data_IF_403659793960
#
_entry.id   IF_403659793960
#
_cell.length_a   1.000
_cell.length_b   1.000
_cell.length_c   1.000
_cell.angle_alpha   90.00
_cell.angle_beta   90.00
_cell.angle_gamma   90.00
#
_symmetry.space_group_name_H-M   'P 1'
#
loop_
_entity.id
_entity.type
_entity.pdbx_description
1 polymer ?
#
# COMPACT_ATOMS: atom_id res chain seq x y z
N UNK A 1 46.53 -13.41 73.29
CA UNK A 1 47.49 -13.45 71.46
C UNK A 1 46.20 -14.22 71.16
N UNK A 2 45.81 -15.35 70.93
CA UNK A 2 44.93 -16.55 70.57
C UNK A 2 43.88 -16.18 69.94
N UNK A 3 43.50 -15.04 70.99
CA UNK A 3 41.72 -14.34 70.76
C UNK A 3 41.59 -13.13 69.58
N UNK A 4 43.00 -12.79 69.27
CA UNK A 4 43.36 -11.70 68.51
C UNK A 4 43.65 -11.91 67.25
N UNK A 5 44.29 -13.08 66.70
CA UNK A 5 44.50 -13.93 65.97
C UNK A 5 43.14 -14.63 65.19
N UNK A 6 42.25 -14.81 65.99
CA UNK A 6 41.12 -15.35 65.68
C UNK A 6 39.95 -14.49 65.01
N UNK A 7 40.15 -13.43 65.57
CA UNK A 7 39.16 -12.27 65.29
C UNK A 7 40.05 -11.28 63.87
N UNK A 8 41.04 -11.51 63.60
CA UNK A 8 41.50 -11.23 62.61
C UNK A 8 41.61 -12.20 61.42
N UNK A 9 41.31 -13.58 61.62
CA UNK A 9 41.12 -14.65 60.88
C UNK A 9 39.57 -14.04 60.35
N UNK A 10 38.55 -14.04 60.93
CA UNK A 10 37.36 -14.22 60.81
C UNK A 10 37.06 -12.51 60.36
N UNK A 11 37.76 -11.40 60.31
CA UNK A 11 37.28 -10.08 59.65
C UNK A 11 37.94 -10.31 58.25
N UNK A 12 39.00 -10.93 58.16
CA UNK A 12 39.51 -11.44 56.49
C UNK A 12 38.50 -11.79 55.84
N UNK A 13 38.13 -13.79 56.53
CA UNK A 13 37.14 -13.79 55.65
C UNK A 13 35.92 -13.82 55.77
N UNK A 14 35.50 -12.57 56.41
CA UNK A 14 34.03 -11.65 56.35
C UNK A 14 34.68 -10.77 54.85
N UNK A 15 35.48 -10.07 55.03
CA UNK A 15 35.45 -9.57 53.83
C UNK A 15 36.28 -9.81 52.77
N UNK A 16 36.61 -11.20 52.41
CA UNK A 16 36.43 -12.29 51.35
C UNK A 16 34.52 -12.59 51.21
N UNK A 17 34.10 -12.72 52.03
CA UNK A 17 32.65 -13.16 51.68
C UNK A 17 32.26 -12.02 51.45
N UNK A 18 32.21 -11.07 51.39
CA UNK A 18 32.02 -9.68 51.12
C UNK A 18 31.93 -9.02 49.84
N UNK A 19 33.27 -9.36 49.31
CA UNK A 19 34.02 -9.31 48.05
C UNK A 19 33.67 -10.45 47.61
N UNK A 20 33.16 -11.98 47.42
CA UNK A 20 32.84 -12.52 46.56
C UNK A 20 31.38 -12.02 46.52
N UNK A 21 30.61 -11.74 47.76
CA UNK A 21 29.42 -11.79 47.61
C UNK A 21 28.88 -10.31 46.48
N UNK A 22 30.03 -9.50 47.17
CA UNK A 22 29.70 -7.90 46.06
C UNK A 22 29.73 -8.19 44.38
N UNK A 23 31.08 -8.84 44.42
CA UNK A 23 31.31 -9.65 43.56
C UNK A 23 30.49 -10.75 42.40
N UNK A 24 29.45 -11.56 42.62
CA UNK A 24 28.19 -12.52 42.30
C UNK A 24 27.32 -11.04 42.40
N UNK A 25 26.72 -10.05 42.78
CA UNK A 25 25.96 -9.14 42.24
C UNK A 25 26.43 -7.96 41.35
N UNK A 26 27.57 -8.02 42.07
CA UNK A 26 28.10 -7.05 39.78
C UNK A 26 28.63 -7.57 39.22
N UNK A 27 29.35 -8.63 38.88
CA UNK A 27 29.72 -9.95 38.11
C UNK A 27 28.71 -10.88 37.45
N UNK A 28 27.68 -11.18 38.08
CA UNK A 28 26.19 -11.80 37.31
C UNK A 28 25.67 -10.66 36.59
N UNK A 29 26.06 -10.27 35.70
CA UNK A 29 25.21 -9.95 34.53
C UNK A 29 24.07 -10.26 34.41
N UNK A 30 22.71 -9.72 35.02
CA UNK A 30 21.76 -10.21 35.31
C UNK A 30 21.06 -10.48 34.06
N UNK A 31 20.34 -11.58 33.93
CA UNK A 31 19.95 -12.39 32.60
C UNK A 31 19.88 -11.52 31.08
N UNK A 32 19.26 -10.33 31.45
CA UNK A 32 18.76 -9.20 30.91
C UNK A 32 20.03 -8.82 30.23
N UNK A 33 21.18 -8.33 30.52
CA UNK A 33 22.47 -8.05 30.53
C UNK A 33 23.20 -9.24 29.72
N UNK A 34 22.60 -10.50 29.49
CA UNK A 34 23.75 -11.53 28.33
C UNK A 34 22.47 -11.14 27.05
N UNK A 35 23.42 -10.17 26.58
CA UNK A 35 22.84 -9.85 24.86
C UNK A 35 23.30 -10.96 24.71
N UNK A 36 22.06 -11.44 23.83
CA UNK A 36 22.21 -12.76 22.83
C UNK A 36 22.95 -12.31 21.67
N UNK A 37 24.72 -12.38 21.89
CA UNK A 37 25.39 -12.41 20.93
C UNK A 37 24.57 -13.63 20.01
N UNK A 38 23.25 -13.54 19.26
CA UNK A 38 22.93 -13.93 18.50
C UNK A 38 24.58 -13.55 17.21
N UNK A 39 25.28 -14.69 17.24
CA UNK A 39 26.30 -15.26 16.14
C UNK A 39 25.27 -14.31 15.02
N UNK A 40 26.16 -13.31 14.64
CA UNK A 40 26.12 -12.41 12.96
C UNK A 40 26.40 -13.94 12.31
N UNK A 41 25.42 -14.75 12.09
CA UNK A 41 25.39 -15.20 11.04
C UNK A 41 24.53 -14.43 9.76
N UNK A 42 25.03 -14.35 9.06
CA UNK A 42 23.91 -14.05 7.52
C UNK A 42 22.78 -14.54 7.78
N UNK A 43 21.98 -14.79 8.81
CA UNK A 43 20.21 -15.14 9.15
C UNK A 43 19.93 -14.81 7.34
N UNK A 44 20.19 -15.31 6.40
CA UNK A 44 19.38 -15.16 5.26
C UNK A 44 18.08 -15.04 5.50
N UNK A 45 17.30 -13.76 4.82
CA UNK A 45 15.88 -13.60 5.17
C UNK A 45 15.14 -14.95 4.94
N UNK A 46 14.12 -15.93 5.49
CA UNK A 46 13.60 -17.05 4.92
C UNK A 46 12.65 -16.07 4.68
N UNK A 47 12.39 -16.28 3.69
CA UNK A 47 11.07 -15.30 2.97
C UNK A 47 9.81 -16.69 3.01
N UNK A 48 9.37 -16.54 4.13
CA UNK A 48 8.38 -17.77 3.87
C UNK A 48 6.88 -17.18 3.26
N UNK A 49 6.83 -15.80 3.48
CA UNK A 49 5.92 -14.85 2.93
C UNK A 49 5.46 -15.11 1.55
N UNK A 50 4.23 -14.96 0.66
CA UNK A 50 4.14 -15.21 -1.30
C UNK A 50 4.22 -13.52 -1.06
N UNK A 51 5.60 -12.90 -1.56
CA UNK A 51 5.54 -11.66 -2.21
C UNK A 51 4.37 -11.20 -2.99
N UNK A 52 4.18 -11.92 -4.68
CA UNK A 52 3.33 -11.81 -5.25
C UNK A 52 2.04 -11.52 -5.03
N UNK A 53 1.36 -12.07 -3.83
CA UNK A 53 0.06 -11.82 -3.07
C UNK A 53 -0.37 -10.36 -3.08
N UNK A 54 0.98 -9.87 -2.52
CA UNK A 54 0.58 -8.01 -2.15
C UNK A 54 1.46 -7.71 -3.25
N UNK A 55 2.95 -7.91 -4.28
CA UNK A 55 3.29 -6.81 -5.14
C UNK A 55 2.71 -7.45 -6.48
N UNK A 56 1.51 -6.97 -6.74
CA UNK A 56 0.48 -6.89 -7.71
C UNK A 56 0.20 -5.86 -8.53
N UNK A 57 -0.24 -5.76 -9.65
CA UNK A 57 -0.74 -4.63 -9.87
C UNK A 57 -2.26 -4.15 -9.43
N UNK A 58 -2.39 -2.53 -9.24
CA UNK A 58 -3.79 -1.98 -9.00
C UNK A 58 -4.78 -2.02 -10.26
N UNK A 59 -4.43 -2.40 -11.50
CA UNK A 59 -5.51 -3.20 -11.94
C UNK A 59 -4.79 -3.36 -13.05
N UNK A 60 -5.67 -4.25 -14.22
CA UNK A 60 -5.42 -4.66 -14.96
C UNK A 60 -6.34 -4.24 -16.20
N UNK A 61 -5.80 -4.26 -17.44
CA UNK A 61 -6.18 -3.17 -18.51
C UNK A 61 -6.43 -4.51 -19.64
N UNK A 62 -7.47 -4.99 -19.93
CA UNK A 62 -7.64 -5.64 -21.31
C UNK A 62 -8.52 -5.00 -22.53
N UNK A 63 -7.40 -5.24 -23.90
CA UNK A 63 -8.09 -4.98 -24.97
C UNK A 63 -7.51 -5.66 -25.68
N UNK A 64 -8.86 -6.21 -26.27
CA UNK A 64 -8.81 -7.21 -26.86
C UNK A 64 -10.02 -7.07 -28.48
N UNK A 65 -9.89 -7.66 -29.43
CA UNK A 65 -10.54 -6.58 -30.69
C UNK A 65 -11.14 -5.50 -30.40
N UNK A 66 -12.27 -5.31 -30.00
CA UNK A 66 -13.14 -3.77 -29.72
C UNK A 66 -13.38 -3.73 -28.48
N UNK A 67 -13.30 -4.61 -27.71
CA UNK A 67 -13.51 -4.63 -26.29
C UNK A 67 -12.32 -4.08 -25.42
N UNK A 68 -12.71 -3.48 -24.38
CA UNK A 68 -11.88 -2.68 -23.47
C UNK A 68 -12.50 -2.49 -22.55
N UNK A 69 -12.19 -3.36 -21.01
CA UNK A 69 -12.64 -3.69 -20.01
C UNK A 69 -10.91 -3.34 -19.05
N UNK A 70 -11.57 -2.56 -17.08
CA UNK A 70 -10.41 -2.48 -16.60
C UNK A 70 -10.86 -3.43 -15.08
N UNK A 71 -9.58 -4.41 -14.55
CA UNK A 71 -9.98 -5.16 -13.71
C UNK A 71 -9.00 -4.90 -12.42
N UNK A 72 -9.98 -4.77 -11.12
CA UNK A 72 -9.35 -4.11 -10.13
C UNK A 72 -8.68 -5.20 -9.39
N UNK A 73 -9.13 -6.62 -9.78
CA UNK A 73 -8.90 -8.23 -8.88
C UNK A 73 -8.28 -9.01 -9.68
N UNK A 74 -7.14 -9.27 -9.06
CA UNK A 74 -7.21 -11.03 -10.07
C UNK A 74 -7.60 -12.02 -9.69
N UNK A 75 -8.79 -12.25 -9.80
CA UNK A 75 -9.83 -13.10 -9.18
C UNK A 75 -9.23 -14.45 -10.36
N UNK A 76 -8.79 -13.88 -11.57
CA UNK A 76 -8.83 -14.81 -12.61
C UNK A 76 -7.25 -15.32 -12.55
N UNK A 77 -6.30 -14.94 -12.33
CA UNK A 77 -5.40 -15.43 -12.14
C UNK A 77 -4.34 -14.87 -13.49
N UNK A 78 -4.72 -13.67 -13.35
CA UNK A 78 -4.16 -13.08 -14.52
C UNK A 78 -2.44 -12.46 -14.33
N UNK A 79 -2.34 -12.26 -12.84
CA UNK A 79 -0.77 -11.56 -12.45
C UNK A 79 -0.13 -12.90 -12.49
N UNK A 80 -0.58 -13.81 -11.59
CA UNK A 80 0.52 -15.69 -11.83
C UNK A 80 1.26 -16.09 -13.21
N UNK A 81 0.14 -15.82 -14.14
CA UNK A 81 0.30 -16.21 -15.03
C UNK A 81 1.74 -15.27 -16.34
N UNK A 82 1.73 -13.83 -15.84
CA UNK A 82 2.47 -12.59 -16.51
C UNK A 82 3.60 -12.86 -15.31
N UNK A 83 3.77 -13.13 -14.36
CA UNK A 83 5.31 -13.36 -13.65
C UNK A 83 5.85 -14.46 -14.21
N UNK A 84 4.90 -15.63 -15.01
CA UNK A 84 5.96 -16.81 -15.85
C UNK A 84 6.39 -16.02 -16.72
N UNK A 85 5.96 -14.74 -18.07
CA UNK A 85 7.03 -14.40 -18.90
C UNK A 85 7.80 -13.27 -17.81
N UNK A 86 7.19 -13.06 -17.27
CA UNK A 86 8.58 -11.99 -16.80
C UNK A 86 9.65 -12.78 -16.14
N UNK A 87 9.11 -13.78 -15.53
CA UNK A 87 10.43 -15.07 -15.22
C UNK A 87 11.50 -15.32 -16.33
N UNK A 88 10.30 -15.54 -17.49
CA UNK A 88 11.52 -16.02 -18.81
C UNK A 88 12.10 -14.88 -19.39
N UNK A 89 11.72 -13.73 -19.52
CA UNK A 89 11.96 -12.70 -19.85
C UNK A 89 13.37 -11.99 -18.99
N UNK A 90 13.37 -12.23 -18.01
CA UNK A 90 14.67 -11.55 -17.14
C UNK A 90 15.26 -12.35 -16.73
N UNK A 91 14.97 -13.88 -16.69
CA UNK A 91 16.20 -15.38 -16.59
C UNK A 91 16.91 -15.22 -17.59
N UNK A 92 16.39 -14.81 -19.19
CA UNK A 92 16.79 -14.57 -20.57
C UNK A 92 17.47 -13.78 -20.83
N UNK A 93 17.27 -12.50 -20.15
CA UNK A 93 17.55 -10.92 -20.48
C UNK A 93 18.91 -10.68 -21.55
N UNK A 94 20.15 -11.60 -21.20
CA UNK A 94 21.27 -11.38 -21.95
C UNK A 94 21.21 -12.04 -23.03
N UNK A 95 20.41 -12.79 -24.10
CA UNK A 95 20.17 -13.61 -24.80
C UNK A 95 18.85 -12.65 -25.65
N UNK A 96 18.22 -11.59 -25.14
CA UNK A 96 17.30 -10.72 -25.49
C UNK A 96 17.34 -9.94 -26.34
N UNK A 97 16.48 -9.55 -27.12
CA UNK A 97 16.65 -8.20 -28.05
C UNK A 97 16.06 -7.42 -27.48
N UNK A 98 16.59 -6.05 -26.94
CA UNK A 98 16.30 -5.14 -26.27
C UNK A 98 16.13 -3.69 -27.17
N UNK A 99 14.75 -3.36 -27.03
CA UNK A 99 14.64 -2.13 -27.93
C UNK A 99 13.83 -1.17 -27.20
N UNK A 100 13.97 0.02 -27.31
CA UNK A 100 13.03 1.10 -26.86
C UNK A 100 12.12 0.85 -28.01
N UNK A 101 10.55 0.70 -27.35
CA UNK A 101 9.31 0.92 -27.98
C UNK A 101 8.56 1.90 -28.17
N UNK A 102 7.86 2.81 -28.88
CA UNK A 102 6.89 3.86 -28.62
C UNK A 102 6.01 3.12 -29.10
N UNK A 103 5.78 2.17 -29.99
CA UNK A 103 4.55 1.77 -30.43
C UNK A 103 3.79 0.57 -29.11
N UNK A 104 2.56 0.70 -29.07
CA UNK A 104 1.71 0.07 -28.16
C UNK A 104 0.88 -1.02 -29.23
N UNK A 105 0.56 -2.52 -28.35
CA UNK A 105 0.12 -3.33 -29.16
C UNK A 105 -0.97 -3.22 -29.55
N UNK A 106 -1.64 -3.64 -30.70
CA UNK A 106 -2.92 -2.75 -31.04
C UNK A 106 -4.04 -4.06 -30.00
N UNK A 107 -3.95 -4.87 -29.34
CA UNK A 107 -4.68 -5.90 -29.05
C UNK A 107 -3.43 -6.36 -27.57
N UNK A 108 -3.64 -6.06 -26.18
CA UNK A 108 -3.18 -6.55 -24.85
C UNK A 108 -3.48 -6.52 -24.03
N UNK A 109 -2.67 -7.06 -22.88
CA UNK A 109 -2.87 -6.59 -21.54
C UNK A 109 -1.85 -5.85 -20.86
N UNK A 110 -2.33 -5.02 -19.92
CA UNK A 110 -1.33 -4.13 -19.40
C UNK A 110 -1.68 -4.03 -17.65
N UNK A 111 -0.60 -4.26 -17.17
CA UNK A 111 -0.79 -4.20 -15.79
C UNK A 111 -0.22 -3.21 -15.42
N UNK A 112 -0.76 -2.30 -14.53
CA UNK A 112 -0.64 -1.33 -13.71
C UNK A 112 -0.32 -1.26 -12.39
N UNK A 113 0.69 -0.66 -12.50
CA UNK A 113 1.56 -0.19 -10.71
C UNK A 113 1.28 0.81 -10.32
N UNK A 114 0.56 1.67 -9.01
CA UNK A 114 0.75 2.75 -8.69
C UNK A 114 1.64 4.05 -8.60
N UNK A 115 3.09 3.68 -8.41
CA UNK A 115 4.52 3.61 -7.96
C UNK A 115 5.09 2.93 -8.99
N UNK A 116 6.43 3.38 -9.01
CA UNK A 116 7.48 2.92 -9.49
C UNK A 116 8.05 1.50 -8.88
N UNK A 117 8.34 0.18 -9.13
CA UNK A 117 8.25 -1.06 -8.36
C UNK A 117 10.24 -0.96 -8.78
N UNK A 118 10.68 -1.04 -7.80
CA UNK A 118 12.51 -1.58 -8.27
C UNK A 118 12.17 -3.17 -8.81
N UNK A 119 13.24 -3.34 -9.58
CA UNK A 119 13.27 -4.29 -10.50
C UNK A 119 13.78 -5.37 -9.53
N UNK A 120 15.04 -5.24 -8.89
CA UNK A 120 15.76 -5.75 -8.07
C UNK A 120 14.53 -6.81 -7.06
N UNK A 121 13.58 -6.44 -6.63
CA UNK A 121 12.09 -6.79 -5.77
C UNK A 121 11.93 -8.19 -6.89
N UNK A 122 12.01 -7.78 -8.14
CA UNK A 122 11.38 -8.76 -8.95
C UNK A 122 12.86 -10.03 -9.34
N UNK A 123 13.55 -9.53 -9.69
CA UNK A 123 15.21 -10.03 -9.99
C UNK A 123 15.58 -11.33 -8.18
N UNK A 124 15.67 -10.56 -7.37
CA UNK A 124 15.83 -11.01 -5.92
C UNK A 124 14.34 -12.06 -5.94
N UNK A 125 13.52 -11.76 -5.80
CA UNK A 125 12.48 -13.12 -5.57
C UNK A 125 12.44 -13.93 -6.26
N UNK A 126 12.78 -13.63 -7.55
CA UNK A 126 13.07 -15.02 -8.95
C UNK A 126 14.29 -15.83 -8.80
N UNK A 127 15.40 -15.02 -7.81
CA UNK A 127 16.46 -15.61 -7.88
C UNK A 127 17.24 -15.78 -9.06
N UNK A 128 16.90 -14.54 -9.92
CA UNK A 128 17.64 -14.14 -11.12
C UNK A 128 19.25 -13.87 -10.66
N UNK A 129 20.49 -14.22 -11.22
CA UNK A 129 21.20 -14.02 -11.00
C UNK A 129 21.99 -12.94 -12.09
N UNK A 130 21.04 -12.65 -13.51
CA UNK A 130 21.84 -11.87 -14.41
C UNK A 130 21.53 -10.50 -14.18
N UNK A 131 22.74 -9.41 -13.81
CA UNK A 131 22.86 -8.43 -12.87
C UNK A 131 23.00 -7.50 -14.43
N UNK A 132 22.80 -7.85 -15.29
CA UNK A 132 22.40 -6.63 -16.76
C UNK A 132 21.14 -6.22 -16.89
N UNK A 133 20.18 -6.87 -16.05
CA UNK A 133 18.84 -6.47 -16.04
C UNK A 133 18.33 -5.24 -15.53
N UNK A 134 19.26 -5.38 -13.91
CA UNK A 134 19.23 -4.53 -12.68
C UNK A 134 19.82 -2.92 -13.22
N UNK A 135 20.85 -3.36 -14.69
CA UNK A 135 21.54 -2.01 -14.61
C UNK A 135 20.56 -1.46 -16.01
N UNK A 136 19.90 -1.87 -16.46
CA UNK A 136 19.22 -1.59 -17.77
C UNK A 136 17.67 -1.33 -17.46
N UNK A 137 17.13 -1.77 -16.23
CA UNK A 137 15.86 -1.72 -16.29
C UNK A 137 15.64 -1.33 -14.76
N UNK A 138 15.98 -0.04 -14.06
CA UNK A 138 15.92 0.71 -12.53
C UNK A 138 14.72 -0.11 -11.76
N UNK A 139 13.59 0.39 -12.99
CA UNK A 139 12.33 0.56 -12.38
C UNK A 139 11.27 -0.46 -13.09
N UNK A 140 9.78 -0.48 -12.94
CA UNK A 140 8.74 -1.66 -13.13
C UNK A 140 7.47 -0.46 -12.82
N UNK A 141 6.91 0.46 -13.78
CA UNK A 141 5.63 0.86 -13.53
C UNK A 141 4.72 0.15 -14.61
N UNK A 142 4.85 -0.44 -15.36
CA UNK A 142 3.76 -0.90 -16.30
C UNK A 142 3.90 -2.14 -16.90
N UNK A 143 3.68 -3.06 -17.09
CA UNK A 143 4.01 -4.51 -17.92
C UNK A 143 2.63 -4.69 -18.65
N UNK A 144 3.39 -4.82 -20.09
CA UNK A 144 2.52 -4.57 -21.36
C UNK A 144 2.64 -5.95 -22.05
N UNK A 145 1.64 -7.05 -22.15
CA UNK A 145 1.68 -8.22 -23.03
C UNK A 145 0.88 -8.11 -24.45
N UNK A 146 1.71 -8.63 -25.42
CA UNK A 146 1.21 -8.07 -26.87
C UNK A 146 0.03 -9.78 -26.79
N UNK A 147 -1.30 -9.92 -27.23
CA UNK A 147 -1.60 -11.12 -27.50
C UNK A 147 -1.61 -11.92 -28.70
N UNK A 148 -0.79 -11.42 -29.58
CA UNK A 148 -0.45 -11.73 -30.54
C UNK A 148 0.89 -12.62 -30.89
N UNK A 149 2.06 -11.40 -30.12
CA UNK A 149 3.02 -11.57 -29.82
C UNK A 149 3.56 -12.73 -28.69
N UNK A 150 3.57 -13.68 -28.67
CA UNK A 150 3.76 -14.52 -27.88
C UNK A 150 5.20 -14.76 -27.03
N UNK A 151 6.32 -14.14 -27.76
CA UNK A 151 7.30 -14.07 -27.48
C UNK A 151 8.28 -12.69 -26.94
N UNK A 152 7.30 -11.78 -26.57
CA UNK A 152 7.96 -10.22 -26.21
C UNK A 152 7.07 -9.98 -24.97
N UNK A 153 7.70 -9.04 -23.76
CA UNK A 153 6.92 -8.13 -23.35
C UNK A 153 7.25 -6.73 -23.23
N UNK A 154 6.31 -6.26 -22.79
CA UNK A 154 7.00 -4.77 -22.93
C UNK A 154 6.89 -4.01 -21.47
N UNK A 155 8.04 -2.93 -20.93
CA UNK A 155 7.88 -2.90 -19.50
C UNK A 155 8.03 -1.07 -19.70
N UNK A 156 7.50 -0.09 -19.41
CA UNK A 156 7.56 0.98 -18.73
C UNK A 156 8.27 0.74 -17.59
N UNK A 157 9.48 1.88 -17.92
CA UNK A 157 10.30 2.27 -16.42
C UNK A 157 9.76 3.36 -15.36
N UNK A 158 9.09 4.31 -16.00
CA UNK A 158 8.70 5.57 -15.85
C UNK A 158 9.74 6.60 -16.35
N UNK A 159 9.85 6.13 -17.36
CA UNK A 159 10.56 7.23 -18.20
C UNK A 159 10.82 6.42 -19.61
N UNK A 160 10.74 5.67 -20.00
CA UNK A 160 10.32 5.04 -21.34
C UNK A 160 9.79 3.53 -21.48
N UNK A 161 9.50 3.33 -22.32
CA UNK A 161 9.06 1.65 -22.99
C UNK A 161 10.07 0.63 -23.62
N UNK A 162 10.56 -0.31 -22.83
CA UNK A 162 11.60 -1.16 -23.50
C UNK A 162 10.42 -2.65 -23.91
N UNK A 163 10.53 -3.24 -25.09
CA UNK A 163 10.55 -4.11 -25.77
C UNK A 163 11.60 -5.10 -24.92
N UNK A 164 11.30 -6.44 -24.78
CA UNK A 164 11.87 -7.48 -24.35
C UNK A 164 11.14 -8.42 -25.14
N UNK A 165 12.37 -8.92 -26.06
CA UNK A 165 12.00 -10.45 -26.88
C UNK A 165 13.00 -11.72 -26.95
N UNK A 166 12.11 -12.42 -26.70
CA UNK A 166 13.30 -13.82 -26.94
C UNK A 166 12.49 -15.31 -27.24
N UNK A 167 12.15 -15.88 -27.85
CA UNK A 167 11.85 -17.31 -28.25
C UNK A 167 11.90 -17.97 -26.92
N UNK A 168 12.18 -17.64 -25.54
CA UNK A 168 12.06 -18.59 -24.67
C UNK A 168 10.93 -17.80 -23.87
N UNK A 169 10.30 -16.63 -23.67
CA UNK A 169 9.12 -15.67 -23.50
C UNK A 169 8.02 -16.66 -24.14
N UNK A 170 6.89 -16.93 -23.00
CA UNK A 170 5.78 -17.69 -23.49
C UNK A 170 4.75 -17.09 -22.64
N UNK A 171 4.03 -15.99 -23.71
CA UNK A 171 2.84 -15.33 -23.06
C UNK A 171 1.32 -15.82 -23.42
N UNK A 172 1.43 -17.31 -24.02
CA UNK A 172 0.30 -17.86 -25.03
C UNK A 172 -0.90 -18.06 -23.96
N UNK A 173 -0.40 -18.98 -22.69
CA UNK A 173 -1.36 -19.19 -21.61
C UNK A 173 -2.48 -18.29 -21.54
N UNK A 174 -1.39 -17.07 -20.71
CA UNK A 174 -1.96 -15.07 -20.80
C UNK A 174 -3.20 -15.17 -21.65
N UNK A 175 -2.85 -14.78 -23.28
CA UNK A 175 -3.15 -14.56 -24.27
C UNK A 175 -4.78 -15.65 -24.62
N UNK A 176 -4.48 -16.81 -24.70
CA UNK A 176 -5.23 -17.95 -24.78
C UNK A 176 -6.59 -17.08 -23.30
N UNK A 177 -6.01 -17.44 -22.27
CA UNK A 177 -6.98 -16.56 -21.24
C UNK A 177 -8.27 -15.44 -21.54
N UNK A 178 -6.97 -14.52 -21.30
CA UNK A 178 -7.67 -13.02 -22.18
C UNK A 178 -8.86 -13.32 -23.02
N UNK A 179 -8.25 -13.98 -24.15
CA UNK A 179 -9.18 -13.98 -25.24
C UNK A 179 -10.42 -15.25 -24.95
N UNK A 180 -10.79 -15.86 -24.03
CA UNK A 180 -11.75 -16.74 -23.12
C UNK A 180 -12.52 -16.05 -22.50
N UNK A 181 -12.74 -14.56 -21.88
CA UNK A 181 -13.21 -13.54 -21.04
C UNK A 181 -14.47 -13.57 -21.76
N UNK A 182 -15.62 -13.27 -21.20
CA UNK A 182 -16.61 -12.71 -20.85
C UNK A 182 -16.68 -11.38 -20.63
N UNK A 183 -16.47 -10.27 -21.93
CA UNK A 183 -16.69 -9.10 -22.43
C UNK A 183 -17.67 -8.31 -21.58
N UNK A 184 -18.69 -9.06 -21.85
CA UNK A 184 -20.01 -8.29 -21.75
C UNK A 184 -20.79 -8.53 -20.21
N UNK A 185 -20.26 -8.79 -19.46
CA UNK A 185 -20.60 -8.82 -17.85
C UNK A 185 -19.77 -8.02 -17.42
N UNK A 186 -18.84 -6.91 -17.71
CA UNK A 186 -17.93 -6.29 -17.37
C UNK A 186 -17.95 -4.74 -17.56
N UNK A 187 -17.39 -4.35 -16.64
CA UNK A 187 -17.55 -2.47 -16.98
C UNK A 187 -17.23 -2.39 -18.76
N UNK A 188 -17.91 -1.41 -18.77
CA UNK A 188 -18.11 -1.08 -20.87
C UNK A 188 -17.06 0.49 -20.38
N UNK A 189 -16.42 1.17 -21.85
CA UNK A 189 -15.75 1.91 -21.92
C UNK A 189 -16.38 2.49 -22.80
N UNK A 190 -16.21 4.28 -22.68
CA UNK A 190 -15.98 5.23 -24.13
C UNK A 190 -15.14 5.75 -24.33
N UNK A 191 -14.68 5.84 -25.58
CA UNK A 191 -13.44 6.15 -25.87
C UNK A 191 -13.50 7.54 -26.36
N UNK A 192 -12.74 9.04 -26.37
CA UNK A 192 -12.89 10.01 -27.46
C UNK A 192 -14.26 10.70 -27.23
N UNK A 193 -14.56 10.61 -25.63
CA UNK A 193 -15.46 11.82 -24.92
C UNK A 193 -15.02 12.98 -25.48
N UNK A 194 -15.83 14.33 -25.97
CA UNK A 194 -15.45 15.53 -25.96
C UNK A 194 -16.35 16.52 -24.97
N UNK A 195 -16.01 17.14 -24.46
CA UNK A 195 -16.69 17.96 -23.62
C UNK A 195 -16.30 19.58 -23.99
N UNK A 196 -16.99 20.48 -24.87
CA UNK A 196 -16.89 21.15 -25.77
C UNK A 196 -15.86 20.87 -26.70
N UNK A 197 -14.65 21.61 -26.91
CA UNK A 197 -13.66 21.42 -27.80
C UNK A 197 -12.82 20.28 -27.28
N UNK A 198 -12.88 20.11 -26.05
CA UNK A 198 -11.66 19.23 -25.57
C UNK A 198 -12.03 17.70 -25.96
N UNK A 199 -10.92 17.31 -26.03
CA UNK A 199 -10.98 15.43 -25.94
C UNK A 199 -10.58 14.74 -24.86
N UNK A 200 -11.11 14.22 -23.85
CA UNK A 200 -10.57 13.20 -23.08
C UNK A 200 -9.51 12.13 -23.85
N UNK A 201 -8.31 11.52 -23.51
CA UNK A 201 -7.74 11.05 -24.16
C UNK A 201 -8.02 9.63 -23.41
N UNK A 202 -8.28 9.75 -22.04
CA UNK A 202 -9.00 8.55 -22.09
C UNK A 202 -9.78 7.88 -21.75
N UNK A 203 -10.06 6.71 -21.27
CA UNK A 203 -11.29 5.82 -21.57
C UNK A 203 -11.86 5.92 -20.58
N UNK A 204 -13.20 6.38 -20.70
CA UNK A 204 -14.19 6.27 -19.40
C UNK A 204 -14.91 5.37 -18.93
N UNK A 205 -15.32 4.97 -17.65
CA UNK A 205 -15.95 3.76 -17.52
C UNK A 205 -17.95 4.03 -17.83
N UNK A 206 -18.60 3.14 -18.16
CA UNK A 206 -19.84 3.01 -18.38
C UNK A 206 -20.78 2.97 -17.37
N UNK A 207 -20.34 2.69 -16.15
CA UNK A 207 -21.43 2.67 -14.93
C UNK A 207 -22.29 3.49 -14.32
N UNK A 208 -23.35 2.30 -14.51
CA UNK A 208 -24.58 3.07 -14.20
C UNK A 208 -25.02 2.71 -12.81
N UNK A 209 -24.38 1.95 -12.12
CA UNK A 209 -25.21 1.42 -10.60
C UNK A 209 -23.88 0.76 -9.39
N UNK A 210 -23.82 1.51 -8.17
CA UNK A 210 -22.65 1.00 -7.54
C UNK A 210 -23.41 0.50 -6.12
N UNK A 211 -23.27 -0.92 -5.76
CA UNK A 211 -23.03 -0.92 -4.27
C UNK A 211 -23.47 0.45 -2.80
N UNK A 212 -24.57 0.49 -2.13
CA UNK A 212 -24.47 1.79 -1.64
C UNK A 212 -25.42 1.76 -0.50
N UNK A 213 -25.43 2.32 0.76
CA UNK A 213 -24.41 2.76 1.16
C UNK A 213 -23.35 1.36 1.40
N UNK A 214 -21.88 1.88 2.08
CA UNK A 214 -21.86 0.96 2.26
C UNK A 214 -20.78 1.11 3.98
N UNK A 215 -21.49 -0.23 5.24
CA UNK A 215 -20.95 0.04 6.04
C UNK A 215 -19.85 -0.31 6.44
N UNK A 216 -18.74 0.31 7.36
CA UNK A 216 -17.54 -0.31 7.77
C UNK A 216 -17.09 0.58 9.23
N UNK A 217 -16.33 -0.54 9.64
CA UNK A 217 -15.88 -0.60 11.09
C UNK A 217 -14.68 -0.84 10.94
N UNK A 218 -13.47 -0.49 11.76
CA UNK A 218 -12.42 -0.13 12.01
C UNK A 218 -11.83 -1.99 12.21
N UNK A 219 -10.67 -2.47 12.06
CA UNK A 219 -10.26 -3.91 12.71
C UNK A 219 -9.66 -3.17 13.56
N UNK A 220 -9.00 -2.61 14.20
CA UNK A 220 -9.04 -2.44 15.47
C UNK A 220 -9.80 -1.89 16.32
N UNK A 221 -10.47 -1.97 17.45
CA UNK A 221 -11.45 -1.29 18.61
C UNK A 221 -10.34 -1.37 19.84
N UNK A 222 -10.33 0.32 19.94
CA UNK A 222 -9.22 0.23 21.64
C UNK A 222 -10.16 -0.12 22.70
N UNK A 223 -11.80 -0.10 22.79
CA UNK A 223 -12.19 -0.69 23.53
C UNK A 223 -12.11 -2.33 23.90
N UNK A 224 -11.72 -3.04 22.77
CA UNK A 224 -11.30 -4.16 22.82
C UNK A 224 -9.72 -4.24 23.78
N UNK A 225 -9.87 -4.05 25.07
CA UNK A 225 -8.77 -4.36 25.86
C UNK A 225 -7.49 -5.55 25.91
N UNK A 226 -8.66 -6.76 25.65
CA UNK A 226 -7.78 -7.84 25.78
C UNK A 226 -7.27 -8.16 24.01
N UNK A 227 -7.91 -8.12 23.16
CA UNK A 227 -7.35 -8.11 21.94
C UNK A 227 -5.85 -6.92 21.90
N UNK A 228 -6.38 -5.71 22.39
CA UNK A 228 -5.18 -4.85 22.07
C UNK A 228 -3.98 -5.45 23.12
N UNK A 229 -4.06 -5.67 24.35
CA UNK A 229 -3.07 -6.43 25.32
C UNK A 229 -2.15 -7.34 24.36
N UNK A 230 -3.10 -8.51 23.16
CA UNK A 230 -2.18 -9.35 22.50
C UNK A 230 -1.36 -8.82 21.78
N UNK A 231 -2.03 -7.74 21.23
CA UNK A 231 -1.27 -7.53 19.89
C UNK A 231 0.07 -6.70 20.54
N UNK A 232 0.03 -6.14 21.86
CA UNK A 232 0.84 -5.39 22.31
C UNK A 232 1.98 -6.40 22.59
N UNK A 233 1.29 -7.51 23.68
CA UNK A 233 2.68 -8.65 24.19
C UNK A 233 3.28 -9.11 22.84
N UNK A 234 2.89 -9.41 21.92
CA UNK A 234 3.08 -9.66 20.45
C UNK A 234 4.44 -8.96 19.70
N UNK A 235 4.40 -7.71 19.70
CA UNK A 235 5.05 -6.13 19.39
C UNK A 235 6.08 -6.14 20.41
N UNK A 236 6.09 -6.01 21.71
CA UNK A 236 6.82 -6.30 23.00
C UNK A 236 7.69 -7.45 23.43
N UNK A 237 7.17 -8.42 23.32
CA UNK A 237 7.45 -9.83 23.37
C UNK A 237 8.39 -10.21 24.67
N UNK A 238 9.20 -10.51 24.72
CA UNK A 238 9.86 -10.78 26.08
C UNK A 238 10.01 -9.37 26.97
N UNK A 239 10.27 -8.04 26.29
CA UNK A 239 10.00 -7.10 26.95
C UNK A 239 8.57 -6.54 27.65
N UNK A 240 7.70 -6.99 27.74
CA UNK A 240 6.04 -6.76 27.90
C UNK A 240 5.93 -6.69 29.13
N UNK A 241 6.05 -7.37 30.06
CA UNK A 241 6.36 -7.25 31.58
C UNK A 241 7.17 -5.90 31.74
N UNK A 242 8.09 -4.79 31.16
CA UNK A 242 8.38 -3.98 31.60
C UNK A 242 7.56 -2.81 30.83
N UNK A 243 6.50 -2.84 29.74
CA UNK A 243 5.63 -1.69 28.65
C UNK A 243 5.14 -0.71 30.10
N UNK A 244 5.00 -0.06 30.11
CA UNK A 244 4.05 1.17 30.58
C UNK A 244 2.88 1.32 29.72
N UNK A 245 1.70 1.00 30.69
CA UNK A 245 0.30 1.45 30.13
C UNK A 245 -0.23 2.95 30.08
N UNK A 246 -0.38 3.65 29.51
CA UNK A 246 -1.11 4.49 29.58
C UNK A 246 -2.43 5.00 28.58
N UNK A 247 -3.71 5.59 28.92
CA UNK A 247 -4.58 6.16 28.41
C UNK A 247 -4.30 7.60 28.32
N UNK A 248 -4.59 8.21 26.91
CA UNK A 248 -4.61 9.50 27.09
C UNK A 248 -6.14 10.13 27.08
N UNK A 249 -6.57 11.19 27.27
CA UNK A 249 -7.61 12.05 27.59
C UNK A 249 -8.66 12.16 25.97
N UNK A 250 -7.85 12.20 25.05
CA UNK A 250 -8.44 11.13 23.93
C UNK A 250 -8.75 10.23 23.74
N UNK A 251 -8.72 9.03 24.68
CA UNK A 251 -9.43 7.45 24.93
C UNK A 251 -7.92 7.07 24.39
N UNK A 252 -6.57 7.64 23.77
CA UNK A 252 -5.74 6.48 22.62
C UNK A 252 -5.19 5.54 23.91
N UNK A 253 -5.06 4.56 23.65
CA UNK A 253 -3.92 3.47 24.78
C UNK A 253 -2.34 3.52 24.11
N UNK A 254 -1.61 3.92 24.22
CA UNK A 254 -0.04 4.00 24.42
C UNK A 254 0.98 3.26 25.14
N UNK A 255 1.51 2.40 25.03
CA UNK A 255 2.41 1.18 25.53
C UNK A 255 3.77 1.63 25.14
N UNK A 256 4.54 2.08 26.02
CA UNK A 256 6.28 2.00 26.05
C UNK A 256 6.76 1.78 27.00
N UNK A 257 7.72 0.65 25.97
CA UNK A 257 9.48 0.36 26.65
C UNK A 257 9.99 1.32 26.95
N UNK A 258 10.51 1.69 27.62
CA UNK A 258 11.97 2.89 27.92
C UNK A 258 11.33 4.18 27.20
N UNK A 259 11.95 4.71 26.16
CA UNK A 259 12.12 5.64 25.24
C UNK A 259 12.71 4.71 24.00
N UNK A 260 12.82 3.65 23.50
CA UNK A 260 13.07 2.96 22.76
C UNK A 260 11.92 2.72 21.47
N UNK A 261 10.95 1.89 22.44
CA UNK A 261 10.06 1.19 21.81
C UNK A 261 8.46 1.55 21.74
N UNK A 262 7.57 2.29 21.21
CA UNK A 262 6.39 3.18 21.31
C UNK A 262 5.46 2.17 20.54
N UNK A 263 4.15 1.80 21.12
CA UNK A 263 2.55 1.17 20.34
C UNK A 263 1.81 2.44 20.75
N UNK A 264 0.68 2.81 19.76
CA UNK A 264 -0.23 3.46 20.01
C UNK A 264 -1.10 2.87 19.44
N UNK A 265 -2.54 2.83 19.62
CA UNK A 265 -3.65 3.03 19.21
C UNK A 265 -4.68 4.05 19.28
N UNK A 266 -5.41 4.83 18.71
CA UNK A 266 -6.25 5.56 18.60
C UNK A 266 -7.79 5.17 18.29
N UNK A 267 -8.66 5.86 19.26
CA UNK A 267 -10.10 5.90 19.23
C UNK A 267 -10.85 5.60 17.91
N UNK A 268 -10.26 5.73 16.80
CA UNK A 268 -10.27 5.78 15.39
C UNK A 268 -10.08 4.42 14.88
N UNK A 269 -9.13 3.41 15.60
CA UNK A 269 -8.51 1.89 15.34
C UNK A 269 -7.56 2.15 14.26
N UNK A 270 -6.74 3.54 14.45
CA UNK A 270 -5.35 3.65 13.90
C UNK A 270 -4.44 3.12 15.03
N UNK A 271 -3.35 1.78 14.05
CA UNK A 271 -2.44 1.58 15.38
C UNK A 271 -1.11 2.12 14.56
N UNK A 272 -0.48 2.58 15.40
CA UNK A 272 0.94 3.15 14.93
C UNK A 272 2.25 2.93 16.27
N UNK A 273 3.02 2.22 15.68
CA UNK A 273 4.12 1.72 16.43
C UNK A 273 5.48 2.28 15.98
N UNK A 274 6.52 2.56 16.66
CA UNK A 274 8.16 3.06 16.34
C UNK A 274 8.81 2.28 17.22
N UNK A 275 10.10 1.94 16.78
CA UNK A 275 11.17 1.17 17.32
C UNK A 275 12.62 1.96 17.12
N UNK A 276 13.17 2.84 18.01
CA UNK A 276 14.55 3.51 17.66
C UNK A 276 15.67 2.58 18.45
N UNK A 277 15.47 1.23 18.68
CA UNK A 277 16.35 0.04 19.13
C UNK A 277 17.40 -0.62 17.89
N UNK A 278 17.17 -0.35 17.05
CA UNK A 278 17.50 -0.91 15.89
C UNK A 278 18.80 -0.08 14.90
N UNK A 279 19.99 -0.88 15.41
CA UNK A 279 21.39 -0.07 15.02
C UNK A 279 21.34 -0.65 13.38
N UNK A 280 21.77 0.25 12.63
CA UNK A 280 21.56 0.34 11.21
C UNK A 280 22.66 0.02 10.28
N UNK A 281 22.20 -0.66 9.49
CA UNK A 281 23.64 -1.73 8.65
C UNK A 281 23.07 -0.86 7.33
N UNK A 282 24.65 -0.87 6.84
CA UNK A 282 24.59 0.50 6.17
C UNK A 282 24.30 0.23 4.36
N UNK A 283 24.05 -0.89 4.05
CA UNK A 283 23.12 -1.53 2.93
C UNK A 283 21.92 -1.64 2.92
N UNK A 284 21.68 -0.49 2.17
CA UNK A 284 19.57 -0.91 1.80
C UNK A 284 19.52 -1.85 0.57
N UNK A 285 18.60 -3.24 0.53
CA UNK A 285 18.88 -3.69 -0.29
C UNK A 285 16.72 -3.71 -0.68
N UNK A 286 16.78 -3.46 -1.84
CA UNK A 286 15.07 -3.35 -2.27
C UNK A 286 14.76 -4.63 -1.67
N UNK A 287 14.86 -5.44 -2.37
CA UNK A 287 14.32 -6.69 -2.27
C UNK A 287 14.14 -7.37 -1.07
N UNK A 288 15.68 -7.09 -0.17
CA UNK A 288 15.96 -7.91 1.53
C UNK A 288 14.95 -6.89 2.15
N UNK A 289 14.97 -5.71 2.03
CA UNK A 289 14.00 -4.70 2.74
C UNK A 289 12.47 -4.92 2.66
N UNK A 290 11.93 -5.33 1.48
CA UNK A 290 10.94 -5.16 1.21
C UNK A 290 10.18 -6.97 1.52
N UNK A 291 11.11 -7.95 1.49
CA UNK A 291 10.68 -9.22 2.02
C UNK A 291 10.90 -9.30 3.44
N UNK A 292 11.82 -8.22 4.54
CA UNK A 292 11.31 -7.96 5.87
C UNK A 292 10.07 -7.54 5.99
N UNK A 293 9.55 -6.41 5.34
CA UNK A 293 8.37 -5.54 5.69
C UNK A 293 7.22 -6.93 5.29
N UNK A 294 7.31 -7.73 4.11
CA UNK A 294 6.22 -8.31 3.89
C UNK A 294 6.04 -9.67 4.85
N UNK A 295 6.67 -9.90 5.31
CA UNK A 295 6.94 -11.12 6.50
C UNK A 295 6.63 -10.48 7.75
N UNK A 296 6.96 -9.69 8.10
CA UNK A 296 6.79 -8.63 9.22
C UNK A 296 5.20 -8.52 9.59
N UNK A 297 5.16 -7.96 8.24
CA UNK A 297 2.92 -7.70 8.32
C UNK A 297 1.89 -8.68 8.16
N UNK A 298 2.96 -10.17 7.39
CA UNK A 298 2.29 -11.53 7.68
C UNK A 298 2.21 -12.21 9.18
N UNK A 299 3.52 -11.77 10.07
CA UNK A 299 3.79 -12.30 11.33
C UNK A 299 2.97 -11.52 12.27
N UNK A 300 2.83 -9.96 11.84
CA UNK A 300 2.06 -9.64 13.04
C UNK A 300 0.43 -9.64 13.26
N UNK A 301 -0.16 -9.11 12.15
CA UNK A 301 -1.49 -8.56 12.10
C UNK A 301 -2.11 -9.07 10.72
N UNK A 302 -0.81 -10.08 9.73
CA UNK A 302 -1.62 -10.24 8.68
C UNK A 302 -1.55 -8.97 7.71
N UNK A 303 -2.20 -9.21 5.97
CA UNK A 303 -2.05 -7.97 5.26
C UNK A 303 -3.81 -8.05 5.24
N UNK A 304 -4.08 -6.76 4.81
CA UNK A 304 -5.98 -7.11 4.89
C UNK A 304 -6.18 -8.01 3.32
N UNK A 305 -7.66 -8.16 3.42
CA UNK A 305 -8.09 -8.99 2.02
C UNK A 305 -7.90 -7.82 0.82
N UNK A 306 -7.56 -8.73 0.41
CA UNK A 306 -7.19 -7.64 -1.33
C UNK A 306 -6.04 -6.89 -1.01
N UNK A 307 -5.04 -7.00 -0.38
CA UNK A 307 -3.90 -6.11 0.01
C UNK A 307 -3.17 -6.26 -1.29
N UNK A 308 -2.38 -5.14 -1.75
CA UNK A 308 -1.36 -4.49 -2.78
C UNK A 308 -0.81 -3.44 -1.94
N UNK A 309 0.38 -3.53 -2.58
CA UNK A 309 1.51 -2.80 -2.74
C UNK A 309 0.93 -1.76 -3.75
N UNK A 310 0.67 -0.07 -2.92
CA UNK A 310 0.60 1.26 -3.68
C UNK A 310 1.70 2.19 -3.45
N UNK A 311 2.90 2.01 -3.16
CA UNK A 311 3.87 3.23 -3.16
C UNK A 311 5.34 2.17 -2.48
N UNK A 312 6.63 2.84 -2.90
CA UNK A 312 7.83 2.36 -2.68
C UNK A 312 8.46 3.92 -2.88
N UNK A 313 9.06 4.07 -1.55
CA UNK A 313 9.53 5.43 -1.45
C UNK A 313 11.10 5.09 -0.71
N UNK A 314 11.71 5.58 -1.19
CA UNK A 314 12.92 5.52 -0.64
C UNK A 314 13.30 6.70 0.46
N UNK A 315 13.74 6.49 1.43
CA UNK A 315 13.71 7.23 3.15
C UNK A 315 15.05 7.31 3.72
N UNK A 316 15.50 8.27 4.30
CA UNK A 316 16.44 8.51 5.28
C UNK A 316 16.19 8.82 6.23
N UNK A 317 16.58 8.11 7.28
CA UNK A 317 16.17 8.07 9.18
C UNK A 317 17.54 7.95 9.85
N UNK A 318 17.66 9.43 10.17
CA UNK A 318 18.74 9.26 11.07
C UNK A 318 20.43 9.30 10.11
N UNK A 319 20.15 9.39 9.10
CA UNK A 319 21.60 9.33 7.95
C UNK A 319 21.58 7.57 7.48
N UNK A 320 20.22 7.17 7.99
CA UNK A 320 20.61 5.54 7.32
C UNK A 320 19.79 5.02 6.34
N UNK A 321 20.28 5.17 5.11
CA UNK A 321 18.71 4.37 3.89
C UNK A 321 18.24 3.40 4.38
N UNK A 322 16.73 3.47 3.65
CA UNK A 322 15.89 2.69 3.64
C UNK A 322 14.68 2.74 2.84
N UNK A 323 13.76 2.09 3.22
CA UNK A 323 12.33 1.96 2.13
C UNK A 323 11.18 2.22 2.71
N UNK A 324 10.22 3.08 2.76
CA UNK A 324 8.99 3.37 2.99
C UNK A 324 8.18 2.61 2.14
N UNK A 325 7.28 1.88 2.17
CA UNK A 325 6.31 0.52 1.76
C UNK A 325 5.10 0.92 2.46
N UNK A 326 3.85 1.47 1.37
CA UNK A 326 2.63 1.62 1.71
C UNK A 326 1.91 0.83 1.02
N UNK A 327 0.99 -0.03 2.05
CA UNK A 327 0.03 -1.10 1.15
C UNK A 327 -1.36 -0.35 1.06
N UNK A 328 -2.60 -0.55 0.27
CA UNK A 328 -3.85 0.04 0.37
C UNK A 328 -4.56 -1.61 0.03
N UNK A 329 -5.84 -1.47 -0.18
CA UNK A 329 -6.68 -2.88 -0.60
C UNK A 329 -7.64 -2.14 -1.27
N UNK A 330 -8.72 -3.20 -1.79
CA UNK A 330 -9.73 -2.90 -2.38
C UNK A 330 -11.14 -3.46 -1.55
N UNK A 331 -12.31 -2.72 -1.30
CA UNK A 331 -13.53 -2.94 -0.61
C UNK A 331 -14.65 -3.07 -1.88
N UNK A 332 -15.26 -4.46 -2.31
CA UNK A 332 -16.17 -4.69 -3.45
C UNK A 332 -15.49 -4.42 -4.40
N UNK A 333 -14.06 -4.37 -4.71
CA UNK A 333 -13.72 -4.74 -5.83
C UNK A 333 -13.41 -3.27 -6.48
N UNK A 334 -13.28 -2.52 -5.91
CA UNK A 334 -13.12 -0.66 -5.73
C UNK A 334 -11.75 -0.42 -4.60
N UNK A 335 -11.17 0.20 -5.20
CA UNK A 335 -9.77 0.72 -4.21
C UNK A 335 -10.58 1.96 -3.15
N UNK A 336 -10.23 1.77 -2.14
CA UNK A 336 -10.50 2.37 -0.76
C UNK A 336 -9.85 3.49 -0.73
N UNK A 337 -9.90 4.69 -0.71
CA UNK A 337 -9.37 6.35 -0.47
C UNK A 337 -9.73 6.79 0.68
N UNK A 338 -8.33 7.15 1.49
CA UNK A 338 -8.52 8.17 2.77
C UNK A 338 -8.63 9.01 2.49
N UNK A 339 -9.37 10.26 3.74
CA UNK A 339 -9.36 11.58 3.14
C UNK A 339 -8.18 11.92 3.73
N UNK A 340 -7.14 12.89 3.02
CA UNK A 340 -5.64 13.27 3.73
C UNK A 340 -5.79 14.48 4.58
N UNK A 341 -7.12 14.59 4.96
CA UNK A 341 -6.96 15.92 6.54
C UNK A 341 -7.07 15.03 7.33
N UNK A 342 -6.53 13.66 7.61
CA UNK A 342 -6.09 12.20 8.49
C UNK A 342 -5.04 12.38 8.31
N UNK A 343 -4.37 12.16 6.84
CA UNK A 343 -2.98 11.61 6.32
C UNK A 343 -3.10 10.19 6.88
N UNK A 344 -4.48 9.42 6.53
CA UNK A 344 -4.36 7.86 7.13
C UNK A 344 -4.16 7.29 5.59
N UNK A 345 -3.26 6.43 6.04
CA UNK A 345 -2.63 5.21 5.02
C UNK A 345 -3.14 3.71 5.37
N UNK A 346 -3.47 2.82 4.55
CA UNK A 346 -4.23 1.62 5.07
C UNK A 346 -3.27 0.76 5.81
N UNK A 347 -1.77 0.48 5.48
CA UNK A 347 -0.73 0.19 5.51
C UNK A 347 0.74 0.85 5.34
N UNK A 348 1.30 0.75 6.37
CA UNK A 348 2.64 1.79 5.77
C UNK A 348 3.75 0.85 6.92
N UNK A 349 4.78 1.07 6.17
CA UNK A 349 5.53 0.60 6.94
C UNK A 349 7.08 0.70 6.40
N UNK A 350 8.18 1.13 7.38
CA UNK A 350 9.24 1.59 7.53
C UNK A 350 10.31 0.39 7.64
N UNK A 351 11.55 0.43 6.78
CA UNK A 351 12.64 -0.45 7.00
C UNK A 351 13.68 0.08 6.50
N UNK A 352 14.29 -0.38 7.67
CA UNK A 352 15.76 0.64 7.39
C UNK A 352 16.77 -0.84 7.64
N UNK A 353 17.43 -0.81 6.93
CA UNK A 353 18.54 -2.32 6.66
C UNK A 353 17.39 -3.15 5.78
N UNK A 354 17.65 -4.16 7.05
CA UNK A 354 16.76 -5.50 6.75
C UNK A 354 15.54 -4.97 8.05
N UNK A 355 15.41 -3.89 8.79
CA UNK A 355 14.53 -4.19 10.47
C UNK A 355 13.38 -3.41 10.00
N UNK A 356 12.76 -3.39 10.71
CA UNK A 356 11.18 -2.89 10.49
C UNK A 356 11.13 -1.58 11.89
N UNK A 357 10.92 -0.36 11.67
CA UNK A 357 11.62 0.67 12.37
C UNK A 357 10.17 1.22 12.47
N UNK A 358 9.47 1.40 11.61
CA UNK A 358 8.04 1.90 11.89
C UNK A 358 6.76 1.12 11.09
N UNK A 359 5.40 1.12 11.58
CA UNK A 359 4.54 0.54 11.28
C UNK A 359 3.26 1.12 11.35
N UNK A 360 2.55 1.37 10.78
CA UNK A 360 1.28 2.01 10.84
C UNK A 360 0.20 1.18 10.21
N UNK A 361 -1.34 1.02 10.74
CA UNK A 361 -1.83 0.34 10.23
C UNK A 361 -3.23 1.07 10.69
N UNK A 362 -4.14 0.99 9.37
CA UNK A 362 -5.50 1.69 9.38
C UNK A 362 -6.35 0.86 8.35
N UNK A 363 -7.41 -0.15 8.93
CA UNK A 363 -8.01 -1.25 7.77
C UNK A 363 -9.99 -1.13 8.29
N UNK A 364 -10.19 -1.29 7.73
CA UNK A 364 -11.74 -1.15 7.57
C UNK A 364 -12.29 -2.28 7.32
N UNK A 365 -13.19 -3.06 7.96
CA UNK A 365 -14.31 -4.11 7.84
C UNK A 365 -15.42 -3.71 7.12
N UNK A 366 -16.04 -4.77 6.37
CA UNK A 366 -17.21 -4.40 5.77
C UNK A 366 -18.17 -4.68 7.04
N UNK A 367 -19.05 -4.00 7.73
CA UNK A 367 -20.24 -4.46 8.73
C UNK A 367 -21.03 -5.52 8.63
N UNK A 368 -20.83 -6.21 8.48
CA UNK A 368 -21.70 -7.73 8.31
C UNK A 368 -22.96 -8.07 8.91
N UNK A 369 -22.94 -6.40 9.61
CA UNK A 369 -24.23 -6.52 10.30
C UNK A 369 -25.21 -5.34 9.70
N UNK A 370 -24.98 -5.05 8.75
CA UNK A 370 -25.69 -4.01 8.30
C UNK A 370 -25.49 -4.40 6.04
N UNK A 371 -25.12 -5.48 5.81
CA UNK A 371 -24.88 -5.79 4.27
C UNK A 371 -26.35 -5.70 3.92
N UNK A 372 -27.80 -6.00 4.44
CA UNK A 372 -29.11 -5.56 4.08
C UNK A 372 -29.25 -4.40 3.84
N UNK A 373 -28.91 -3.86 4.45
CA UNK A 373 -28.70 -1.92 3.87
C UNK A 373 -28.32 -1.62 2.73
N UNK A 374 -27.20 -2.72 2.19
CA UNK A 374 -26.51 -2.17 0.79
C UNK A 374 -27.41 -2.60 -0.63
N UNK A 375 -27.63 -1.87 -1.44
CA UNK A 375 -28.59 -1.64 -2.53
C UNK A 375 -27.79 -1.39 -3.71
N UNK A 376 -28.34 -1.66 -4.65
CA UNK A 376 -27.75 -1.20 -5.71
C UNK A 376 -28.27 0.55 -6.34
N UNK A 377 -27.62 1.42 -6.05
CA UNK A 377 -27.79 2.82 -6.20
C UNK A 377 -27.22 3.22 -7.58
N UNK A 378 -28.10 4.25 -8.12
CA UNK A 378 -27.61 4.71 -9.56
C UNK A 378 -26.24 5.64 -9.45
N UNK A 379 -25.87 6.24 -10.19
CA UNK A 379 -24.03 6.80 -9.97
C UNK A 379 -24.72 7.39 -11.34
N UNK A 380 -24.19 8.94 -11.05
CA UNK A 380 -24.05 9.62 -12.21
C UNK A 380 -22.96 9.80 -13.17
N UNK A 381 -23.40 9.64 -14.30
CA UNK A 381 -22.23 9.88 -15.56
C UNK A 381 -21.16 10.17 -15.42
N UNK A 382 -19.19 9.53 -15.11
CA UNK A 382 -18.36 10.36 -15.10
C UNK A 382 -18.28 11.86 -15.83
N UNK A 383 -18.95 11.38 -17.32
CA UNK A 383 -18.90 12.45 -17.99
C UNK A 383 -19.57 13.76 -17.48
N UNK A 384 -20.36 13.56 -16.61
CA UNK A 384 -21.45 14.47 -16.52
C UNK A 384 -20.58 14.95 -15.12
N UNK A 385 -20.44 14.27 -14.42
CA UNK A 385 -19.87 14.88 -12.97
C UNK A 385 -18.56 16.20 -13.40
N UNK A 386 -17.94 15.54 -14.17
CA UNK A 386 -16.77 16.30 -15.06
C UNK A 386 -17.70 17.82 -15.59
N UNK A 387 -17.95 17.59 -16.83
CA UNK A 387 -19.26 18.71 -16.55
C UNK A 387 -19.83 19.48 -16.16
N UNK A 388 -20.09 19.04 -15.17
CA UNK A 388 -20.88 19.98 -14.07
C UNK A 388 -20.15 21.06 -12.98
N UNK A 389 -18.96 20.08 -13.04
CA UNK A 389 -17.58 20.78 -12.14
C UNK A 389 -16.36 21.36 -12.74
N UNK A 390 -16.70 22.10 -14.35
CA UNK A 390 -15.96 22.86 -15.25
C UNK A 390 -16.44 24.40 -14.63
N UNK A 391 -14.98 24.89 -14.19
CA UNK A 391 -15.11 26.23 -14.11
C UNK A 391 -15.19 27.26 -15.01
N UNK A 392 -16.63 27.67 -15.43
CA UNK A 392 -17.42 28.40 -16.36
C UNK A 392 -17.44 30.14 -16.04
N UNK A 393 -16.97 30.76 -15.10
CA UNK A 393 -16.35 32.00 -14.37
C UNK A 393 -16.19 32.98 -15.18
N UNK A 394 -15.86 32.45 -16.69
CA UNK A 394 -15.29 33.44 -17.83
C UNK A 394 -16.02 33.66 -18.94
N UNK A 395 -17.80 32.98 -18.98
CA UNK A 395 -18.78 33.27 -19.50
C UNK A 395 -19.84 33.57 -19.48
N UNK A 396 -20.51 34.44 -19.84
CA UNK A 396 -21.74 35.19 -18.80
C UNK A 396 -22.70 33.97 -18.39
N UNK A 397 -22.51 33.78 -17.25
CA UNK A 397 -22.91 32.82 -16.30
C UNK A 397 -24.53 32.91 -15.50
N UNK A 398 -25.39 33.10 -15.66
CA UNK A 398 -26.70 33.12 -14.79
C UNK A 398 -26.73 32.67 -13.84
N UNK A 399 -27.50 33.06 -13.02
CA UNK A 399 -27.43 32.51 -11.40
C UNK A 399 -28.12 31.37 -10.90
N UNK A 400 -28.08 30.44 -11.92
CA UNK A 400 -28.52 29.33 -11.30
C UNK A 400 -27.46 28.17 -10.96
N UNK A 401 -26.16 28.63 -10.40
CA UNK A 401 -25.62 27.92 -9.84
C UNK A 401 -25.58 27.76 -8.68
N UNK A 402 -26.56 28.63 -7.84
CA UNK A 402 -26.13 28.51 -6.25
C UNK A 402 -27.08 27.96 -5.66
N UNK A 403 -26.20 27.11 -4.76
CA UNK A 403 -26.93 26.01 -3.53
C UNK A 403 -27.94 26.78 -2.73
N UNK A 404 -28.72 26.88 -2.13
CA UNK A 404 -29.50 27.31 -1.46
C UNK A 404 -29.34 26.02 0.24
N UNK A 405 -28.23 26.55 0.95
CA UNK A 405 -28.47 25.80 2.40
C UNK A 405 -30.06 26.03 3.36
N UNK A 406 -29.80 25.15 3.86
CA UNK A 406 -31.26 25.43 5.02
C UNK A 406 -31.44 26.69 5.41
N UNK A 407 -30.38 27.74 5.79
CA UNK A 407 -30.51 28.92 6.41
C UNK A 407 -30.63 29.39 5.33
N UNK A 408 -30.87 29.59 4.04
CA UNK A 408 -31.01 30.83 2.92
C UNK A 408 -29.94 31.45 2.43
N UNK A 409 -28.56 31.04 2.68
CA UNK A 409 -27.42 31.33 1.91
C UNK A 409 -27.26 30.53 0.85
N UNK A 410 -26.62 31.39 -0.27
CA UNK A 410 -26.35 31.10 -1.52
C UNK A 410 -24.60 30.97 -1.26
N UNK A 411 -24.64 29.35 -1.36
CA UNK A 411 -22.94 28.87 -1.66
C UNK A 411 -22.69 28.77 -2.89
N UNK A 412 -21.59 29.65 -3.27
CA UNK A 412 -20.78 29.62 -4.23
C UNK A 412 -20.46 27.81 -4.69
N UNK A 413 -21.10 26.91 -5.31
CA UNK A 413 -20.17 25.56 -5.47
C UNK A 413 -18.98 25.93 -6.19
N UNK A 414 -17.92 25.45 -5.46
CA UNK A 414 -16.58 24.87 -5.88
C UNK A 414 -16.48 23.84 -7.30
N UNK A 415 -15.93 24.80 -8.79
CA UNK A 415 -15.85 23.80 -9.65
C UNK A 415 -14.24 23.91 -9.95
N UNK A 416 -13.46 23.08 -9.81
CA UNK A 416 -12.22 23.41 -9.66
C UNK A 416 -11.75 22.76 -11.29
N UNK A 417 -12.69 22.20 -11.76
CA UNK A 417 -11.73 21.78 -13.22
C UNK A 417 -11.98 23.07 -14.10
N UNK A 418 -10.66 23.15 -14.70
CA UNK A 418 -10.70 24.58 -15.86
C UNK A 418 -10.64 23.82 -17.33
N UNK A 419 -11.71 24.22 -18.01
CA UNK A 419 -11.53 23.32 -19.62
C UNK A 419 -9.83 22.87 -19.78
N UNK A 420 -9.07 24.00 -19.64
CA UNK A 420 -7.47 23.41 -20.83
C UNK A 420 -7.38 22.16 -19.82
N UNK A 421 -7.45 21.98 -18.64
CA UNK A 421 -7.17 20.97 -17.79
C UNK A 421 -8.23 19.36 -18.37
N UNK A 422 -9.20 19.49 -19.19
CA UNK A 422 -9.67 18.08 -19.79
C UNK A 422 -9.02 17.12 -20.59
N UNK A 423 -8.08 18.10 -21.28
CA UNK A 423 -7.06 17.11 -22.01
C UNK A 423 -5.83 16.59 -21.58
N UNK A 424 -5.71 16.88 -19.79
CA UNK A 424 -4.73 16.07 -19.27
C UNK A 424 -5.13 15.62 -18.15
N UNK A 425 -6.36 15.02 -18.32
CA UNK A 425 -6.83 13.59 -17.34
C UNK A 425 -6.36 12.05 -17.83
N UNK A 426 -5.49 12.07 -17.03
CA UNK A 426 -4.78 10.93 -17.12
C UNK A 426 -5.28 9.70 -16.33
N UNK A 427 -7.05 9.78 -16.11
CA UNK A 427 -7.35 8.50 -14.97
C UNK A 427 -8.79 8.95 -14.63
N UNK A 428 -9.42 8.05 -14.56
CA UNK A 428 -10.71 7.96 -14.31
C UNK A 428 -11.32 6.72 -13.72
N UNK A 429 -11.70 6.57 -12.26
CA UNK A 429 -12.53 5.52 -12.04
C UNK A 429 -13.81 6.06 -10.55
N UNK A 430 -14.33 4.50 -10.26
CA UNK A 430 -14.82 4.55 -9.56
C UNK A 430 -14.02 3.74 -8.02
N UNK A 431 -14.21 4.96 -7.06
CA UNK A 431 -13.61 4.34 -5.58
C UNK A 431 -14.92 4.64 -4.62
N UNK A 432 -14.01 3.91 -3.30
CA UNK A 432 -14.89 4.18 -1.99
C UNK A 432 -14.54 4.93 -1.15
N UNK A 433 -14.56 6.15 -0.60
CA UNK A 433 -14.17 7.29 0.08
C UNK A 433 -14.17 6.93 1.51
N UNK A 434 -13.03 7.27 2.26
CA UNK A 434 -13.38 6.90 3.72
C UNK A 434 -13.41 8.32 4.27
N UNK A 435 -14.00 8.87 4.92
CA UNK A 435 -13.75 10.56 6.00
C UNK A 435 -12.66 10.12 7.36
N UNK A 436 -13.00 8.79 7.80
CA UNK A 436 -11.79 8.16 8.75
C UNK A 436 -12.27 9.10 10.20
N UNK A 437 -13.19 9.00 10.19
CA UNK A 437 -14.23 9.84 11.48
C UNK A 437 -14.57 9.09 12.69
N UNK A 438 -14.82 7.93 12.58
CA UNK A 438 -15.74 7.14 13.34
C UNK A 438 -15.25 5.63 13.13
N UNK A 439 -14.96 4.70 14.86
CA UNK A 439 -14.41 3.21 14.45
C UNK A 439 -15.53 2.64 13.88
N UNK A 440 -16.60 2.78 14.44
CA UNK A 440 -18.08 2.06 14.11
C UNK A 440 -18.87 2.65 13.19
N UNK A 441 -19.59 1.93 11.83
CA UNK A 441 -20.95 2.19 11.77
C UNK A 441 -20.31 3.51 10.41
N UNK A 442 -19.17 3.61 10.04
CA UNK A 442 -18.73 4.70 9.37
C UNK A 442 -19.23 4.61 7.60
N UNK A 443 -20.22 5.17 7.29
CA UNK A 443 -20.13 5.29 6.01
C UNK A 443 -19.02 5.44 4.91
N UNK A 444 -18.71 4.49 3.83
CA UNK A 444 -18.07 4.78 3.13
C UNK A 444 -19.25 5.43 1.86
N UNK A 445 -18.14 6.29 1.33
CA UNK A 445 -18.82 7.00 0.01
C UNK A 445 -18.43 6.69 -1.79
N UNK A 446 -19.39 6.43 -2.04
CA UNK A 446 -19.07 6.21 -3.46
C UNK A 446 -18.38 7.15 -4.38
N UNK A 447 -17.34 7.48 -5.38
CA UNK A 447 -16.65 8.30 -5.42
C UNK A 447 -16.29 8.62 -7.14
N UNK A 448 -16.19 9.53 -8.25
CA UNK A 448 -15.13 9.20 -9.22
C UNK A 448 -14.09 9.47 -8.40
N UNK A 449 -12.88 8.98 -8.96
CA UNK A 449 -11.48 9.70 -9.10
C UNK A 449 -11.30 9.81 -10.19
N UNK A 450 -10.77 11.58 -10.63
CA UNK A 450 -10.30 12.03 -11.60
C UNK A 450 -8.89 12.41 -11.50
N UNK A 451 -8.11 11.82 -12.13
CA UNK A 451 -6.18 12.11 -12.21
C UNK A 451 -6.13 13.11 -13.29
N UNK A 452 -5.81 14.56 -12.66
CA UNK A 452 -5.55 15.57 -13.61
C UNK A 452 -3.88 15.96 -13.41
N UNK A 453 -2.97 15.78 -14.27
CA UNK A 453 -1.69 15.95 -13.91
C UNK A 453 -1.28 15.36 -12.59
N UNK A 454 -0.65 16.47 -11.56
CA UNK A 454 -0.15 15.55 -10.28
C UNK A 454 -1.52 15.95 -9.10
N UNK A 455 -3.10 16.67 -9.43
CA UNK A 455 -3.70 16.55 -8.70
C UNK A 455 -4.87 15.47 -8.99
N UNK A 456 -5.39 14.99 -7.71
CA UNK A 456 -6.25 14.04 -7.89
C UNK A 456 -7.85 14.46 -7.37
N UNK A 457 -8.99 14.57 -7.79
CA UNK A 457 -10.22 15.21 -7.39
C UNK A 457 -10.98 14.24 -7.18
N UNK A 458 -11.85 14.61 -6.49
CA UNK A 458 -12.30 13.03 -5.57
C UNK A 458 -13.80 13.60 -5.56
N UNK A 459 -14.83 13.50 -6.27
CA UNK A 459 -15.92 13.36 -6.36
C UNK A 459 -17.15 12.90 -6.07
N UNK A 460 -18.02 13.26 -5.08
CA UNK A 460 -19.20 12.37 -4.69
C UNK A 460 -20.02 11.61 -6.13
N UNK A 461 -19.89 10.23 -6.27
CA UNK A 461 -20.08 9.97 -7.58
C UNK A 461 -21.91 9.59 -7.72
N UNK A 462 -22.60 9.82 -6.45
CA UNK A 462 -24.38 10.07 -6.57
C UNK A 462 -24.74 11.70 -7.10
N UNK A 463 -24.07 12.65 -6.24
CA UNK A 463 -24.16 14.53 -6.16
C UNK A 463 -23.50 14.91 -7.40
N UNK A 464 -22.78 14.41 -7.57
CA UNK A 464 -21.33 14.96 -8.22
C UNK A 464 -20.78 16.32 -7.82
N UNK A 465 -20.99 16.47 -6.37
CA UNK A 465 -20.02 17.89 -5.57
C UNK A 465 -18.61 16.84 -5.39
N UNK A 466 -18.25 18.12 -5.57
CA UNK A 466 -16.75 18.02 -5.20
C UNK A 466 -16.85 17.62 -3.26
N UNK A 467 -15.99 16.44 -2.98
CA UNK A 467 -15.53 16.19 -1.70
C UNK A 467 -14.06 16.56 -1.29
N UNK A 468 -13.10 16.37 -2.26
CA UNK A 468 -11.74 16.57 -1.41
C UNK A 468 -10.71 16.72 -3.14
N UNK A 469 -10.03 17.42 -2.87
CA UNK A 469 -9.03 17.85 -4.01
C UNK A 469 -7.40 17.25 -3.13
N UNK A 470 -6.57 16.41 -4.16
CA UNK A 470 -5.51 15.75 -3.68
C UNK A 470 -4.38 16.43 -4.23
#
# INVERSE_FOLDING_TARGET
MLKTKIKNIILLVTVLICIYLSSNVWLQLPEFLKVNLKEEKDSEVIIEADIWKVLRPIKNILKYEENYTVLYSDQEGLWEKALVAINDAFANFSDSSITESVVFPSQYIKFDFKSNIPVEIFTGHMKIDNKNINTTLKNIKNLIIDLEDHNSIYIYNGENTIKIENNKINTKELSDLVKSFDFESRTKYAFSQKIEDETIQVPIPLEETVLNPVFVQSELDVFDIDTINEIAKDYFKNDYDYVRKSVEVSGNLVYVYRTEKILKINEEGLLDFYDASIEPVNEADPYKSFAAAVNFIREFLGFPENGYLSNVENIFLEGNEGYRYTFSYNILERPILFSKVRANSALQIDVIGNNVVSYKRFIRNIDNNQMDKMSKMQVLPAIEVIRRNIDISGKDVSEENNITNMNGEIISELKPIKKEMIKDISNIYLGYFDLSRISKEQLLRVVWVIEIKDKTFIFNAITGLLIEEW
#
